data_IF_258773533936
#
_entry.id   IF_258773533936
#
_cell.length_a   1.000
_cell.length_b   1.000
_cell.length_c   1.000
_cell.angle_alpha   90.00
_cell.angle_beta   90.00
_cell.angle_gamma   90.00
#
_symmetry.space_group_name_H-M   'P 1'
#
loop_
_entity.id
_entity.type
_entity.pdbx_description
1 polymer ?
#
# COMPACT_ATOMS: atom_id res chain seq x y z
N UNK A 1 -26.52 -12.82 22.07
CA UNK A 1 -26.08 -12.41 20.81
C UNK A 1 -25.67 -10.95 20.36
N UNK A 2 -25.31 -10.63 22.33
CA UNK A 2 -24.43 -9.52 22.26
C UNK A 2 -22.90 -9.05 23.11
N UNK A 3 -22.43 -10.56 22.99
CA UNK A 3 -21.27 -10.41 23.01
C UNK A 3 -20.59 -10.31 22.41
N UNK A 4 -20.30 -10.80 21.58
CA UNK A 4 -19.30 -10.84 19.76
C UNK A 4 -19.59 -8.72 19.24
N UNK A 5 -20.71 -8.62 19.75
CA UNK A 5 -20.90 -7.03 19.29
C UNK A 5 -19.94 -6.31 19.25
N UNK A 6 -19.90 -6.28 21.42
CA UNK A 6 -19.29 -5.53 22.19
C UNK A 6 -17.40 -5.88 21.77
N UNK A 7 -16.73 -6.78 21.46
CA UNK A 7 -15.36 -6.73 21.34
C UNK A 7 -14.84 -6.17 20.11
N UNK A 8 -15.93 -6.46 19.06
CA UNK A 8 -15.50 -5.26 17.53
C UNK A 8 -15.37 -3.61 17.77
N UNK A 9 -16.75 -3.07 18.81
CA UNK A 9 -16.46 -1.69 19.32
C UNK A 9 -15.50 -1.26 20.15
N UNK A 10 -14.37 -2.08 20.27
CA UNK A 10 -13.22 -2.08 21.31
C UNK A 10 -11.75 -1.61 20.50
N UNK A 11 -12.04 -2.49 19.56
CA UNK A 11 -10.63 -2.55 18.69
C UNK A 11 -10.50 -1.55 17.28
N UNK A 12 -11.87 -0.74 17.25
CA UNK A 12 -12.53 -0.19 16.08
C UNK A 12 -10.93 0.82 15.88
N UNK A 13 -10.47 1.37 16.53
CA UNK A 13 -9.17 2.45 16.54
C UNK A 13 -8.16 1.58 16.57
N UNK A 14 -7.86 0.47 16.81
CA UNK A 14 -6.37 0.00 16.28
C UNK A 14 -6.68 -0.66 14.42
N UNK A 15 -7.84 -1.32 14.02
CA UNK A 15 -8.45 -1.03 12.80
C UNK A 15 -8.25 -0.45 11.84
N UNK A 16 -8.42 0.98 12.31
CA UNK A 16 -8.26 2.21 11.75
C UNK A 16 -7.24 2.05 11.82
N UNK A 17 -6.23 2.51 12.64
CA UNK A 17 -4.51 2.29 12.59
C UNK A 17 -4.13 1.61 11.67
N UNK A 18 -4.50 0.06 11.69
CA UNK A 18 -3.77 -0.48 10.79
C UNK A 18 -3.88 -0.23 9.04
N UNK A 19 -5.44 0.34 8.94
CA UNK A 19 -5.93 0.52 7.62
C UNK A 19 -5.30 1.88 7.27
N UNK A 20 -5.16 3.05 7.71
CA UNK A 20 -4.54 4.05 7.93
C UNK A 20 -2.74 4.10 7.57
N UNK A 21 -2.48 2.72 7.98
CA UNK A 21 -0.79 2.76 8.27
C UNK A 21 -0.48 2.17 6.39
N UNK A 22 -1.52 1.45 6.53
CA UNK A 22 -1.42 0.29 5.31
C UNK A 22 -1.63 1.75 3.97
N UNK A 23 -2.79 2.32 4.07
CA UNK A 23 -3.27 3.27 3.00
C UNK A 23 -2.12 4.62 2.63
N UNK A 24 -1.31 4.98 3.97
CA UNK A 24 -0.65 5.71 4.13
C UNK A 24 0.78 5.23 3.40
N UNK A 25 1.22 3.93 3.42
CA UNK A 25 2.02 3.05 3.07
C UNK A 25 2.41 3.30 1.73
N UNK A 26 0.80 2.45 0.64
CA UNK A 26 0.62 2.70 -0.77
C UNK A 26 0.75 3.56 -1.22
N UNK A 27 0.23 4.83 -0.29
CA UNK A 27 0.05 6.33 -1.04
C UNK A 27 2.15 6.66 -1.07
N UNK A 28 2.35 6.60 0.25
CA UNK A 28 3.88 6.86 -0.31
C UNK A 28 5.08 6.34 -1.32
N UNK A 29 5.12 4.92 -1.25
CA UNK A 29 5.22 4.30 -2.03
C UNK A 29 4.88 4.39 -4.01
N UNK A 30 3.50 4.75 -3.77
CA UNK A 30 3.26 5.56 -5.37
C UNK A 30 3.84 7.05 -5.87
N UNK A 31 4.01 7.76 -4.95
CA UNK A 31 4.71 9.05 -4.52
C UNK A 31 6.07 8.77 -4.48
N UNK A 32 6.49 8.28 -3.83
CA UNK A 32 8.01 8.38 -3.65
C UNK A 32 8.75 7.80 -5.00
N UNK A 33 8.60 6.81 -5.98
CA UNK A 33 8.98 6.59 -6.91
C UNK A 33 9.55 7.34 -7.62
N UNK A 34 8.36 8.49 -8.04
CA UNK A 34 8.74 9.71 -9.14
C UNK A 34 9.96 10.20 -9.33
N UNK A 35 10.43 10.47 -7.78
CA UNK A 35 11.89 11.21 -7.47
C UNK A 35 12.49 10.17 -8.22
N UNK A 36 12.72 9.21 -7.66
CA UNK A 36 13.64 8.21 -7.87
C UNK A 36 14.41 7.82 -9.60
N UNK A 37 13.39 8.06 -10.05
CA UNK A 37 13.17 7.53 -11.64
C UNK A 37 14.67 8.05 -12.45
N UNK A 38 15.21 9.22 -11.98
CA UNK A 38 16.19 9.57 -13.06
C UNK A 38 17.22 8.70 -12.24
N UNK A 39 17.58 8.28 -11.36
CA UNK A 39 18.64 7.92 -10.24
C UNK A 39 18.42 6.52 -10.86
N UNK A 40 17.41 5.75 -11.02
CA UNK A 40 16.77 4.37 -11.42
C UNK A 40 17.40 3.92 -12.99
N UNK A 41 16.82 5.54 -13.59
CA UNK A 41 16.95 5.11 -15.00
C UNK A 41 19.08 5.12 -15.01
N UNK A 42 19.71 5.89 -14.67
CA UNK A 42 21.03 5.42 -14.78
C UNK A 42 21.37 4.60 -13.78
N UNK A 43 21.03 3.53 -12.53
CA UNK A 43 21.46 2.65 -12.56
C UNK A 43 21.34 1.50 -12.96
N UNK A 44 20.47 1.46 -14.11
CA UNK A 44 19.82 0.22 -14.63
C UNK A 44 20.63 0.35 -16.05
N UNK A 45 20.99 1.53 -16.33
CA UNK A 45 21.11 2.22 -17.76
C UNK A 45 20.23 1.82 -18.85
N UNK A 46 18.78 2.27 -18.37
CA UNK A 46 17.93 2.55 -19.55
C UNK A 46 18.01 3.96 -20.03
N UNK A 47 16.57 4.14 -20.67
CA UNK A 47 16.10 4.95 -21.46
C UNK A 47 15.19 5.78 -20.32
N UNK A 48 14.76 7.11 -19.98
CA UNK A 48 13.85 7.96 -19.25
C UNK A 48 12.36 7.13 -19.80
N UNK A 49 12.43 7.09 -21.28
CA UNK A 49 10.91 6.59 -21.55
C UNK A 49 10.89 4.87 -21.06
N UNK A 50 11.85 4.13 -20.91
CA UNK A 50 12.00 2.62 -20.54
C UNK A 50 11.65 2.96 -18.82
N UNK A 51 12.45 4.09 -18.21
CA UNK A 51 12.16 3.71 -16.76
C UNK A 51 10.89 4.21 -16.17
N UNK A 52 10.28 4.94 -16.69
CA UNK A 52 8.69 5.53 -16.67
C UNK A 52 7.79 3.89 -16.97
N UNK A 53 8.12 2.89 -17.25
CA UNK A 53 6.92 1.74 -17.34
C UNK A 53 7.19 1.38 -16.01
N UNK A 54 7.44 1.40 -15.25
CA UNK A 54 8.00 1.11 -13.45
C UNK A 54 6.66 1.88 -12.79
N UNK A 55 6.20 2.85 -13.67
CA UNK A 55 5.23 3.95 -12.35
C UNK A 55 4.02 3.82 -13.32
N UNK A 56 4.28 3.54 -14.82
CA UNK A 56 2.83 3.31 -15.78
C UNK A 56 2.07 1.82 -15.74
N UNK A 57 3.01 0.73 -15.33
CA UNK A 57 2.38 -0.41 -15.23
C UNK A 57 1.70 -0.82 -13.42
N UNK A 58 2.54 0.13 -12.62
CA UNK A 58 1.88 -0.20 -11.36
C UNK A 58 0.46 0.59 -11.56
N UNK A 59 0.80 2.10 -11.81
CA UNK A 59 -0.79 2.88 -11.78
C UNK A 59 -2.28 2.04 -12.77
N UNK A 60 -1.89 1.31 -14.33
CA UNK A 60 -2.40 0.50 -14.83
C UNK A 60 -3.08 -0.69 -14.08
N UNK A 61 -1.83 -1.77 -13.33
CA UNK A 61 -2.65 -3.16 -12.71
C UNK A 61 -3.18 -2.62 -11.60
N UNK A 62 -3.34 -1.33 -10.89
CA UNK A 62 -4.05 -0.64 -9.63
C UNK A 62 -4.90 -0.82 -10.12
N UNK A 63 -5.57 0.12 -11.52
CA UNK A 63 -6.56 0.62 -12.07
C UNK A 63 -7.33 -0.52 -12.44
N UNK A 64 -6.83 -1.39 -13.43
CA UNK A 64 -7.25 -2.88 -13.66
C UNK A 64 -7.94 -3.40 -12.29
N UNK A 65 -7.31 -3.57 -11.80
CA UNK A 65 -7.34 -4.54 -10.34
C UNK A 65 -8.33 -4.47 -9.26
N UNK A 66 -8.46 -2.96 -9.21
CA UNK A 66 -8.90 -2.12 -8.25
C UNK A 66 -10.68 -2.67 -8.12
N UNK A 67 -11.46 -2.85 -9.12
CA UNK A 67 -12.76 -3.56 -8.99
C UNK A 67 -12.92 -4.76 -9.04
N UNK A 68 -11.75 -5.39 -9.14
CA UNK A 68 -12.16 -6.83 -9.53
C UNK A 68 -11.79 -7.43 -7.99
N UNK A 69 -10.85 -6.66 -6.88
CA UNK A 69 -10.56 -6.62 -5.43
C UNK A 69 -11.67 -6.47 -4.95
N UNK A 70 -12.15 -4.96 -5.12
CA UNK A 70 -13.41 -4.86 -4.38
C UNK A 70 -14.65 -5.81 -4.52
N UNK A 71 -15.00 -6.39 -5.18
CA UNK A 71 -16.05 -7.45 -5.67
C UNK A 71 -15.00 -8.61 -4.62
N UNK A 72 -13.95 -9.34 -5.04
CA UNK A 72 -13.79 -10.49 -4.18
C UNK A 72 -13.30 -10.13 -2.71
N UNK A 73 -13.52 -8.69 -1.98
CA UNK A 73 -14.06 -8.37 -0.58
C UNK A 73 -14.99 -8.53 -0.45
N UNK A 74 -16.54 -8.44 -1.02
CA UNK A 74 -17.65 -8.37 -0.61
C UNK A 74 -17.86 -10.14 -0.46
N UNK A 75 -17.32 -10.75 -1.58
CA UNK A 75 -18.02 -12.15 -1.46
C UNK A 75 -17.16 -13.18 -0.64
N UNK A 76 -15.56 -12.80 -0.36
CA UNK A 76 -14.63 -13.38 0.37
C UNK A 76 -14.39 -12.79 1.74
N UNK A 77 -15.05 -11.26 2.27
CA UNK A 77 -14.65 -10.70 3.22
C UNK A 77 -13.37 -9.67 3.15
N UNK A 78 -13.99 -8.49 3.57
CA UNK A 78 -13.19 -7.28 3.26
C UNK A 78 -11.74 -7.60 3.94
N UNK A 79 -12.08 -7.77 5.50
CA UNK A 79 -10.36 -8.47 6.06
C UNK A 79 -9.62 -9.19 5.45
N UNK A 80 -9.87 -10.22 5.02
CA UNK A 80 -9.04 -11.38 4.35
C UNK A 80 -8.16 -10.60 2.85
N UNK A 81 -9.11 -10.16 2.37
CA UNK A 81 -8.65 -9.62 1.07
C UNK A 81 -7.40 -8.61 1.43
N UNK A 82 -8.10 -7.54 2.51
CA UNK A 82 -7.12 -7.10 2.53
C UNK A 82 -6.04 -7.16 2.98
N UNK A 83 -5.95 -8.00 3.87
CA UNK A 83 -4.64 -8.87 4.66
C UNK A 83 -3.89 -9.51 3.09
N UNK A 84 -4.20 -10.51 2.78
CA UNK A 84 -3.66 -10.84 1.26
C UNK A 84 -2.99 -10.12 0.55
N UNK A 85 -3.48 -8.60 0.70
CA UNK A 85 -3.07 -7.31 -0.34
C UNK A 85 -1.80 -7.05 0.39
N UNK A 86 -2.01 -6.87 1.79
CA UNK A 86 -0.54 -6.41 2.45
C UNK A 86 0.56 -7.71 2.19
N UNK A 87 0.47 -8.77 2.02
CA UNK A 87 1.30 -9.72 2.16
C UNK A 87 1.85 -9.41 0.89
N UNK A 88 0.92 -9.90 -0.33
CA UNK A 88 1.44 -9.36 -1.81
C UNK A 88 2.57 -7.97 -1.93
N UNK A 89 1.68 -6.59 -1.32
CA UNK A 89 1.79 -5.17 -1.50
C UNK A 89 3.84 -5.87 -0.95
N UNK A 90 3.58 -6.36 0.66
CA UNK A 90 5.36 -6.31 0.80
C UNK A 90 6.42 -7.47 -0.05
N UNK A 91 5.69 -8.52 -0.37
CA UNK A 91 6.59 -9.48 -1.03
C UNK A 91 7.12 -8.43 -2.69
N UNK A 92 5.98 -7.68 -2.81
CA UNK A 92 6.33 -6.85 -4.45
C UNK A 92 7.36 -6.27 -4.27
N UNK A 93 7.46 -5.09 -3.00
CA UNK A 93 8.25 -4.33 -2.52
C UNK A 93 9.59 -4.95 -2.00
N UNK A 94 9.54 -6.33 -1.55
CA UNK A 94 11.26 -6.84 -1.88
C UNK A 94 11.95 -7.30 -3.25
N UNK A 95 10.69 -7.64 -3.94
CA UNK A 95 11.33 -7.86 -4.77
C UNK A 95 11.78 -6.62 -6.30
N UNK A 96 10.70 -5.56 -5.77
CA UNK A 96 11.46 -4.36 -6.16
C UNK A 96 12.96 -3.85 -5.91
N UNK A 97 13.09 -4.07 -4.54
CA UNK A 97 14.44 -3.71 -3.70
C UNK A 97 15.64 -4.66 -4.11
N UNK A 98 15.22 -5.24 -4.34
CA UNK A 98 16.54 -6.43 -4.40
C UNK A 98 16.80 -6.72 -6.42
N UNK A 99 16.17 -5.98 -6.95
CA UNK A 99 16.57 -6.22 -8.53
C UNK A 99 17.53 -5.47 -9.06
N UNK A 100 18.04 -5.88 -10.35
CA UNK A 100 18.85 -5.21 -11.05
C UNK A 100 18.47 -4.89 -12.21
N UNK A 101 17.30 -5.21 -12.85
CA UNK A 101 16.98 -5.13 -14.02
C UNK A 101 15.56 -4.65 -14.31
N UNK A 102 15.38 -3.96 -15.08
CA UNK A 102 13.74 -3.10 -15.67
C UNK A 102 13.14 -3.91 -15.85
N UNK A 103 13.12 -5.13 -16.59
CA UNK A 103 12.17 -6.25 -16.59
C UNK A 103 11.59 -6.82 -15.61
N UNK A 104 12.49 -6.98 -14.86
CA UNK A 104 12.27 -7.83 -13.74
C UNK A 104 11.83 -6.76 -12.50
N UNK A 105 11.71 -5.36 -12.30
CA UNK A 105 11.55 -4.04 -11.75
C UNK A 105 9.90 -3.95 -12.04
N UNK A 106 9.47 -3.87 -13.59
CA UNK A 106 8.27 -3.47 -13.86
C UNK A 106 7.33 -5.13 -13.38
N UNK A 107 8.14 -6.34 -13.90
CA UNK A 107 7.41 -7.26 -13.25
C UNK A 107 6.94 -7.20 -11.69
N UNK A 108 7.95 -7.05 -10.56
CA UNK A 108 7.63 -6.81 -9.62
C UNK A 108 7.09 -5.68 -9.12
N UNK A 109 6.95 -4.42 -9.82
CA UNK A 109 5.54 -3.48 -10.09
C UNK A 109 4.43 -4.23 -10.03
N UNK A 110 4.19 -4.63 -10.99
CA UNK A 110 3.18 -5.54 -11.35
C UNK A 110 2.64 -6.20 -10.14
N UNK A 111 2.99 -7.04 -9.54
CA UNK A 111 2.72 -7.84 -8.28
C UNK A 111 2.64 -6.71 -7.38
N UNK A 112 3.23 -5.74 -6.75
CA UNK A 112 2.98 -5.08 -5.91
C UNK A 112 1.97 -3.88 -6.28
N UNK A 113 1.24 -3.70 -7.19
CA UNK A 113 0.23 -2.87 -7.48
C UNK A 113 -1.09 -4.28 -7.48
N UNK A 114 -1.30 -5.55 -7.43
CA UNK A 114 -2.01 -5.94 -7.00
C UNK A 114 -2.24 -6.09 -5.86
N UNK A 115 -1.58 -6.00 -4.99
CA UNK A 115 -1.39 -6.28 -4.00
C UNK A 115 -2.05 -4.64 -3.32
N UNK A 116 -1.50 -3.48 -3.66
CA UNK A 116 -1.93 -2.66 -3.57
C UNK A 116 -3.70 -2.02 -3.84
N UNK A 117 -4.01 -2.94 -4.99
CA UNK A 117 -5.43 -2.52 -5.46
C UNK A 117 -6.28 -3.59 -4.43
N UNK A 118 -5.92 -4.83 -3.93
CA UNK A 118 -6.14 -5.27 -3.20
C UNK A 118 -6.67 -4.77 -1.85
N UNK A 119 -5.93 -4.15 -1.28
CA UNK A 119 -5.98 -3.12 0.35
C UNK A 119 -6.73 -1.83 -0.04
N UNK A 120 -6.23 -0.91 -0.96
CA UNK A 120 -7.05 0.31 -1.60
C UNK A 120 -8.79 -0.22 -2.07
N UNK A 121 -8.98 -1.10 -2.15
CA UNK A 121 -10.53 -0.96 -3.12
C UNK A 121 -11.31 -2.00 -1.42
N UNK A 122 -10.50 -2.36 -0.34
CA UNK A 122 -11.33 -3.09 0.87
C UNK A 122 -11.11 -1.78 1.93
N UNK A 123 -10.20 -1.19 2.14
CA UNK A 123 -9.66 -0.26 3.13
C UNK A 123 -11.31 0.83 3.77
N UNK A 124 -11.92 1.44 3.03
CA UNK A 124 -13.39 2.02 3.39
C UNK A 124 -14.56 1.47 3.66
N UNK A 125 -14.36 0.25 3.03
CA UNK A 125 -15.31 -0.75 3.20
C UNK A 125 -15.18 -1.64 4.59
N UNK A 126 -13.78 -1.57 4.87
CA UNK A 126 -13.64 -2.20 6.77
C UNK A 126 -13.84 -0.96 7.45
N UNK A 127 -13.36 0.02 7.31
CA UNK A 127 -13.72 1.24 8.64
C UNK A 127 -15.26 1.44 8.08
N UNK A 128 -16.03 1.59 7.23
CA UNK A 128 -17.28 1.75 6.97
C UNK A 128 -18.24 0.63 8.16
N UNK A 129 -17.43 -0.49 8.13
CA UNK A 129 -18.18 -1.67 8.59
C UNK A 129 -17.80 -1.84 10.35
N UNK A 130 -17.03 -1.02 10.54
CA UNK A 130 -16.98 -1.40 12.07
C UNK A 130 -17.10 0.10 12.94
N UNK A 131 -16.97 1.22 12.33
CA UNK A 131 -17.73 2.35 12.46
C UNK A 131 -19.06 2.37 12.99
N UNK A 132 -19.78 2.95 13.64
CA UNK A 132 -21.04 3.33 13.59
C UNK A 132 -21.12 4.33 12.65
N UNK A 133 -22.33 4.92 12.18
CA UNK A 133 -22.89 6.06 11.25
C UNK A 133 -22.14 7.29 11.49
N UNK A 134 -22.33 7.80 12.70
CA UNK A 134 -21.93 8.81 13.51
C UNK A 134 -20.50 9.62 13.34
N UNK A 135 -19.98 8.27 13.46
CA UNK A 135 -18.35 8.67 13.32
C UNK A 135 -17.61 8.14 12.04
N UNK A 136 -18.15 7.95 11.60
CA UNK A 136 -17.92 7.18 9.88
C UNK A 136 -17.04 8.23 9.27
N UNK A 137 -17.58 9.48 8.96
CA UNK A 137 -16.44 10.52 8.46
C UNK A 137 -15.37 11.19 8.94
N UNK A 138 -15.63 10.92 10.24
CA UNK A 138 -13.91 10.89 11.36
C UNK A 138 -13.00 9.93 10.86
N UNK A 139 -13.65 8.69 10.86
CA UNK A 139 -12.39 7.91 10.69
C UNK A 139 -12.27 7.67 9.11
N UNK A 140 -13.02 7.98 8.32
CA UNK A 140 -12.72 8.08 6.69
C UNK A 140 -11.98 9.75 6.43
N UNK A 141 -12.18 10.49 7.21
CA UNK A 141 -11.23 12.10 7.03
C UNK A 141 -9.88 11.65 7.33
N UNK A 142 -9.50 11.42 8.67
CA UNK A 142 -8.38 10.70 9.38
C UNK A 142 -7.56 9.37 8.21
N UNK A 143 -8.16 8.70 7.51
CA UNK A 143 -7.58 8.03 6.26
C UNK A 143 -7.56 9.03 4.86
N UNK A 144 -8.39 10.14 5.07
CA UNK A 144 -7.71 10.63 3.43
C UNK A 144 -6.82 11.67 3.46
N UNK A 145 -6.57 11.95 5.16
CA UNK A 145 -5.73 12.97 5.46
C UNK A 145 -3.85 11.98 5.47
N UNK A 146 -4.09 11.20 5.82
CA UNK A 146 -3.02 10.54 5.78
C UNK A 146 -2.36 9.81 4.64
N UNK A 147 -3.45 9.63 3.27
CA UNK A 147 -3.27 9.60 1.71
C UNK A 147 -2.30 11.02 1.38
N UNK A 148 -2.83 12.29 1.64
CA UNK A 148 -2.78 13.31 1.65
C UNK A 148 -1.20 13.17 2.25
N UNK A 149 -1.24 13.17 2.97
CA UNK A 149 0.17 13.10 4.26
C UNK A 149 1.63 12.21 2.85
N UNK A 150 0.73 10.78 2.67
CA UNK A 150 1.82 10.13 1.90
C UNK A 150 2.00 10.37 0.66
N UNK A 151 1.28 11.02 -0.24
CA UNK A 151 1.64 12.10 -1.19
C UNK A 151 2.70 13.32 -1.01
N UNK A 152 2.47 13.87 -0.27
CA UNK A 152 3.13 15.21 -0.30
C UNK A 152 4.32 14.76 0.81
N UNK A 153 5.23 13.86 1.54
CA UNK A 153 5.65 13.13 2.20
C UNK A 153 6.40 12.27 1.18
N UNK A 154 6.49 11.75 0.25
CA UNK A 154 7.15 10.94 -0.53
C UNK A 154 8.42 11.51 -1.73
N UNK A 155 8.40 12.67 -2.07
CA UNK A 155 8.88 13.05 -3.00
C UNK A 155 10.12 13.56 -1.64
N UNK A 156 9.89 14.03 -0.54
CA UNK A 156 11.20 14.82 -0.20
C UNK A 156 11.70 13.90 0.79
N UNK A 157 10.85 12.07 1.23
CA UNK A 157 11.57 11.13 1.84
C UNK A 157 12.38 10.12 0.71
N UNK A 158 11.84 10.27 -0.65
CA UNK A 158 12.46 9.73 -2.11
C UNK A 158 13.57 10.88 -1.81
N UNK A 159 13.48 11.21 -1.82
CA UNK A 159 15.49 12.34 -2.53
C UNK A 159 16.15 12.26 -1.21
N UNK A 160 15.48 12.56 -0.37
CA UNK A 160 16.75 11.87 1.44
C UNK A 160 17.50 10.76 0.77
N UNK A 161 16.29 9.58 0.81
CA UNK A 161 16.66 8.16 1.08
C UNK A 161 17.69 7.42 -0.36
N UNK A 162 17.24 8.16 -1.51
CA UNK A 162 18.13 8.10 -2.69
C UNK A 162 19.79 8.61 -2.47
N UNK A 163 19.63 9.94 -2.09
CA UNK A 163 20.97 11.17 -1.69
C UNK A 163 21.95 9.91 -0.78
N UNK A 164 21.46 9.27 0.23
CA UNK A 164 21.77 9.10 1.65
C UNK A 164 22.40 7.76 1.52
N UNK A 165 21.43 6.78 0.33
CA UNK A 165 21.83 5.59 -0.07
C UNK A 165 21.47 4.80 -0.92
N UNK A 166 20.90 4.51 -1.65
CA UNK A 166 20.19 3.85 -2.71
C UNK A 166 19.46 3.51 -3.11
N UNK A 167 18.47 3.81 -4.63
CA UNK A 167 16.88 3.73 -5.01
C UNK A 167 16.16 2.63 -4.56
N UNK A 168 17.10 1.47 -3.97
CA UNK A 168 16.22 0.21 -3.69
C UNK A 168 15.93 0.68 -2.26
N UNK A 169 16.04 1.11 -1.42
CA UNK A 169 15.54 1.49 -0.31
C UNK A 169 14.43 2.17 -0.27
N UNK A 170 14.14 2.82 -0.92
CA UNK A 170 12.68 3.42 -1.26
C UNK A 170 11.45 2.37 -1.67
N UNK A 171 11.64 1.29 -1.39
CA UNK A 171 11.18 0.27 -1.73
C UNK A 171 11.20 -0.82 -0.58
N UNK A 172 12.12 -1.22 0.07
CA UNK A 172 12.48 -1.65 1.06
C UNK A 172 12.08 -1.45 2.00
N UNK A 173 12.14 -0.07 2.71
CA UNK A 173 11.45 0.90 3.79
C UNK A 173 9.44 0.50 4.16
N UNK A 174 8.72 -0.16 2.68
CA UNK A 174 7.57 -1.02 2.74
C UNK A 174 7.17 -2.28 3.37
N UNK A 175 8.61 -2.77 3.67
CA UNK A 175 8.85 -4.12 4.15
C UNK A 175 8.59 -4.43 6.07
N UNK A 176 9.22 -3.38 6.31
CA UNK A 176 8.80 -3.52 8.38
C UNK A 176 7.06 -2.97 8.61
N UNK A 177 6.69 -2.02 7.44
CA UNK A 177 5.45 -1.84 7.74
C UNK A 177 4.50 -2.47 7.93
N UNK A 178 4.71 -3.44 6.23
CA UNK A 178 3.68 -4.18 5.89
C UNK A 178 3.68 -5.82 7.30
N UNK A 179 5.28 -5.93 7.49
CA UNK A 179 5.32 -6.81 8.66
C UNK A 179 4.73 -6.70 9.56
N UNK A 180 4.68 -5.62 10.42
CA UNK A 180 4.44 -4.93 11.78
C UNK A 180 2.96 -5.45 11.47
N UNK A 181 2.12 -4.69 10.57
CA UNK A 181 0.58 -4.51 10.15
C UNK A 181 -0.07 -6.26 9.81
N UNK A 182 0.93 -6.60 9.66
CA UNK A 182 0.12 -8.29 9.17
C UNK A 182 0.34 -9.02 10.67
N UNK A 183 1.36 -8.91 11.69
CA UNK A 183 1.15 -9.52 12.57
C UNK A 183 -0.02 -8.90 13.79
N UNK A 184 0.03 -7.54 13.44
CA UNK A 184 -1.06 -6.35 14.54
C UNK A 184 -2.40 -7.40 14.01
N UNK A 185 -2.76 -7.17 12.63
CA UNK A 185 -4.31 -7.90 12.09
C UNK A 185 -4.28 -8.85 12.09
N UNK A 186 -3.35 -10.02 12.54
CA UNK A 186 -3.40 -11.13 13.04
C UNK A 186 -4.12 -11.16 14.52
N UNK A 187 -3.83 -10.26 14.66
CA UNK A 187 -3.96 -10.80 16.71
C UNK A 187 -5.61 -10.38 17.18
N UNK A 188 -6.32 -9.78 16.00
CA UNK A 188 -8.04 -9.06 15.61
C UNK A 188 -8.56 -9.73 15.38
N UNK A 189 -8.31 -11.91 15.14
CA UNK A 189 -8.98 -12.29 14.68
C UNK A 189 -9.77 -13.08 16.53
#
# INVERSE_FOLDING_TARGET
MDSVNNSNFKNRWVILFIVVMVTFMCTLDGSIVNVALPVMAKSLHVTTAGIQLVVTSYLIMISAAILVFGKLGDMLGKTKVFKFGIAVFTMGSLFCGITSSLTFLVIARVVQAIGAAATMANSQGIITGVFPAKERGRALGITGTFVALGAMVGPGLGGFIVDATSWEYIFLINIPIGIITLFYGRSEE
#
